data_IF_101813033849
#
_entry.id   IF_101813033849
#
_cell.length_a   1.000
_cell.length_b   1.000
_cell.length_c   1.000
_cell.angle_alpha   90.00
_cell.angle_beta   90.00
_cell.angle_gamma   90.00
#
_symmetry.space_group_name_H-M   'P 1'
#
loop_
_entity.id
_entity.type
_entity.pdbx_description
1 polymer ?
#
# COMPACT_ATOMS: atom_id res chain seq x y z
N UNK A 1 -21.78 -5.33 12.31
CA UNK A 1 -21.32 -4.55 13.28
C UNK A 1 -20.38 -5.01 13.78
N UNK A 2 -18.90 -4.70 14.02
CA UNK A 2 -18.17 -5.44 14.57
C UNK A 2 -17.86 -5.38 15.89
N UNK A 3 -17.63 -6.40 16.03
CA UNK A 3 -17.49 -7.22 17.27
C UNK A 3 -16.11 -6.62 18.28
N UNK A 4 -16.26 -5.59 18.90
CA UNK A 4 -14.29 -5.38 18.90
C UNK A 4 -14.27 -5.31 20.41
N UNK A 5 -13.06 -6.05 20.68
CA UNK A 5 -12.85 -5.77 21.88
C UNK A 5 -13.08 -4.06 22.61
N UNK A 6 -12.51 -3.86 24.27
CA UNK A 6 -13.16 -2.74 24.10
C UNK A 6 -11.66 -2.19 24.65
N UNK A 7 -10.77 -2.51 24.43
CA UNK A 7 -9.04 -1.72 24.61
C UNK A 7 -9.03 -1.22 23.16
N UNK A 8 -9.42 -1.86 22.22
CA UNK A 8 -9.22 -1.68 20.86
C UNK A 8 -9.43 0.15 20.38
N UNK A 9 -8.54 0.98 19.88
CA UNK A 9 -9.09 1.92 19.14
C UNK A 9 -8.79 1.71 17.88
N UNK A 10 -10.09 2.25 17.16
CA UNK A 10 -10.43 2.54 15.94
C UNK A 10 -10.42 4.25 15.13
N UNK A 11 -9.84 4.39 14.17
CA UNK A 11 -9.20 5.62 13.39
C UNK A 11 -10.12 4.91 11.97
N UNK A 12 -11.25 6.03 12.07
CA UNK A 12 -12.36 6.19 11.02
C UNK A 12 -12.77 6.96 10.08
N UNK A 13 -13.30 7.25 9.01
CA UNK A 13 -13.69 8.88 8.30
C UNK A 13 -12.78 9.57 7.84
N UNK A 14 -13.21 10.02 6.67
CA UNK A 14 -12.17 10.97 5.80
C UNK A 14 -12.66 12.14 5.52
N UNK A 15 -11.98 13.38 5.69
CA UNK A 15 -9.94 12.87 5.40
C UNK A 15 -9.37 12.66 6.63
N UNK A 16 -8.64 12.18 6.58
CA UNK A 16 -7.64 12.14 7.81
C UNK A 16 -6.17 12.27 7.45
N UNK A 17 -5.24 12.61 8.24
CA UNK A 17 -3.70 12.48 7.72
C UNK A 17 -3.26 10.75 7.59
N UNK A 18 -2.13 10.60 6.80
CA UNK A 18 -1.97 9.55 6.12
C UNK A 18 -2.60 8.53 5.84
N UNK A 19 -4.12 8.86 5.89
CA UNK A 19 -5.25 8.19 4.70
C UNK A 19 -5.21 6.27 5.75
N UNK A 20 -4.55 5.62 4.87
CA UNK A 20 -5.04 4.03 5.62
C UNK A 20 -3.76 4.00 6.74
N UNK A 21 -2.95 4.95 6.94
CA UNK A 21 -1.93 4.30 8.34
C UNK A 21 -2.20 5.58 9.24
N UNK A 22 -3.09 6.24 9.16
CA UNK A 22 -3.32 7.27 10.18
C UNK A 22 -3.21 6.71 11.66
N UNK A 23 -2.60 7.79 12.07
CA UNK A 23 -2.14 7.61 13.84
C UNK A 23 -0.84 6.59 13.61
N UNK A 24 0.07 6.06 12.88
CA UNK A 24 0.90 5.30 13.07
C UNK A 24 2.32 6.25 13.69
N UNK A 25 2.42 5.73 14.69
CA UNK A 25 4.29 6.44 15.33
C UNK A 25 4.87 5.10 15.83
N UNK A 26 6.40 5.86 16.55
CA UNK A 26 6.68 5.06 17.15
C UNK A 26 6.32 3.83 18.16
N UNK A 27 5.86 4.38 18.83
CA UNK A 27 5.14 3.50 20.37
C UNK A 27 4.24 2.12 19.54
N UNK A 28 4.58 1.79 18.26
CA UNK A 28 3.56 0.40 17.77
C UNK A 28 4.54 -0.17 17.40
N UNK A 29 4.58 -1.72 18.31
CA UNK A 29 5.44 -2.71 18.25
C UNK A 29 5.53 -3.12 16.46
N UNK A 30 3.97 -3.56 15.50
CA UNK A 30 3.76 -3.96 14.39
C UNK A 30 2.62 -3.38 13.19
N UNK A 31 2.93 -3.77 12.74
CA UNK A 31 1.65 -3.50 11.54
C UNK A 31 1.05 -5.24 11.11
N UNK A 32 -0.14 -5.00 10.56
CA UNK A 32 -1.28 -5.95 10.26
C UNK A 32 -1.54 -5.76 9.27
N UNK A 33 -1.70 -5.94 7.93
CA UNK A 33 -2.25 -5.73 6.69
C UNK A 33 -3.40 -6.48 6.19
N UNK A 34 -4.75 -6.19 6.45
CA UNK A 34 -5.93 -7.21 6.19
C UNK A 34 -6.22 -7.03 4.87
N UNK A 35 -6.64 -7.57 3.86
CA UNK A 35 -7.24 -7.51 2.64
C UNK A 35 -7.08 -6.65 1.66
N UNK A 36 -5.30 -6.78 1.71
CA UNK A 36 -4.56 -5.71 0.79
C UNK A 36 -4.68 -6.34 -0.58
N UNK A 37 -4.58 -6.17 -1.81
CA UNK A 37 -4.00 -6.86 -2.94
C UNK A 37 -2.80 -6.42 -3.98
N UNK A 38 -2.91 -7.19 -5.12
CA UNK A 38 -1.63 -6.59 -6.16
C UNK A 38 -1.40 -5.25 -6.48
N UNK A 39 -0.78 -4.76 -6.72
CA UNK A 39 -0.79 -2.97 -7.62
C UNK A 39 -1.47 -3.21 -9.03
N UNK A 40 -1.91 -2.20 -9.21
CA UNK A 40 -2.18 -1.95 -10.59
C UNK A 40 -1.21 -2.53 -11.62
N UNK A 41 -2.06 -3.13 -12.74
CA UNK A 41 -1.16 -4.06 -13.89
C UNK A 41 -0.92 -5.30 -13.75
N UNK A 42 -1.25 -5.55 -12.25
CA UNK A 42 -1.04 -7.17 -12.18
C UNK A 42 -1.67 -8.10 -13.28
N UNK A 43 -1.24 -9.36 -13.90
CA UNK A 43 -1.95 -10.15 -14.55
C UNK A 43 -2.42 -10.73 -13.77
N UNK A 44 -3.93 -11.22 -13.76
CA UNK A 44 -4.80 -12.05 -13.35
C UNK A 44 -4.93 -11.32 -11.78
N UNK A 45 -4.73 -9.52 -11.23
CA UNK A 45 -4.74 -9.94 -9.90
C UNK A 45 -6.54 -9.41 -9.49
N UNK A 46 -6.79 -9.72 -8.71
CA UNK A 46 -8.35 -9.24 -8.13
C UNK A 46 -8.41 -8.04 -7.89
N UNK A 47 -8.83 -6.85 -8.08
CA UNK A 47 -9.03 -5.58 -7.81
C UNK A 47 -7.72 -5.35 -7.53
N UNK A 48 -7.07 -5.02 -8.73
CA UNK A 48 -5.56 -4.75 -8.86
C UNK A 48 -5.82 -3.27 -9.02
N UNK A 49 -5.67 -2.57 -7.87
CA UNK A 49 -5.18 -0.82 -8.39
C UNK A 49 -3.80 -0.42 -7.34
N UNK A 50 -3.85 0.89 -7.42
CA UNK A 50 -2.81 1.57 -6.15
C UNK A 50 -3.34 2.65 -6.44
N UNK A 51 -4.21 2.82 -4.88
CA UNK A 51 -4.51 3.97 -4.24
C UNK A 51 -5.98 4.41 -4.96
N UNK A 52 -6.09 4.52 -6.60
CA UNK A 52 -6.75 5.12 -7.25
C UNK A 52 -7.15 4.81 -8.79
N UNK A 53 -8.02 3.14 -9.11
CA UNK A 53 -7.63 2.94 -10.47
C UNK A 53 -7.89 3.42 -11.71
N UNK A 54 -8.70 4.98 -10.96
CA UNK A 54 -8.90 6.13 -12.45
C UNK A 54 -7.99 7.24 -12.81
N UNK A 55 -6.93 7.23 -11.56
CA UNK A 55 -6.06 8.24 -11.93
C UNK A 55 -4.48 7.71 -11.71
N UNK A 56 -4.63 6.43 -11.33
CA UNK A 56 -3.19 5.60 -11.36
C UNK A 56 -2.58 4.74 -12.63
N UNK A 57 -1.78 4.68 -13.03
CA UNK A 57 -1.28 3.59 -14.11
C UNK A 57 -0.43 2.42 -13.66
N UNK A 58 0.80 3.44 -12.56
CA UNK A 58 1.72 3.46 -12.38
C UNK A 58 2.06 3.79 -10.98
N UNK A 59 2.87 3.20 -9.68
CA UNK A 59 3.82 3.73 -9.11
C UNK A 59 4.68 3.10 -9.10
N UNK A 60 6.12 3.78 -9.03
CA UNK A 60 7.29 3.14 -8.39
C UNK A 60 7.85 4.54 -7.68
N UNK A 61 9.10 3.88 -6.71
CA UNK A 61 9.81 4.39 -5.45
C UNK A 61 11.48 3.46 -5.61
N UNK A 62 12.38 4.47 -6.30
CA UNK A 62 13.73 4.09 -6.47
C UNK A 62 13.31 3.17 -7.58
N UNK A 63 12.52 3.18 -8.68
CA UNK A 63 12.52 2.42 -9.78
C UNK A 63 11.86 1.14 -9.88
N UNK A 64 11.39 0.39 -8.65
CA UNK A 64 11.10 -0.54 -8.32
C UNK A 64 8.78 -0.22 -8.23
N UNK A 65 8.23 -0.78 -9.13
CA UNK A 65 6.93 -1.12 -9.02
C UNK A 65 6.82 -0.99 -7.85
N UNK A 66 5.50 -0.27 -7.50
CA UNK A 66 4.74 -0.98 -5.42
C UNK A 66 3.51 -0.66 -5.65
N UNK A 67 2.88 -1.57 -4.79
CA UNK A 67 1.55 -1.09 -4.49
C UNK A 67 1.63 -0.54 -3.05
N UNK A 68 -0.08 -0.50 -3.39
CA UNK A 68 -0.11 -0.22 -1.39
C UNK A 68 0.38 -0.60 -0.22
N UNK A 69 0.66 -1.96 -0.46
CA UNK A 69 1.55 -2.61 0.59
C UNK A 69 2.80 -2.01 0.84
N UNK A 70 3.74 -1.83 -0.28
CA UNK A 70 5.06 -1.41 0.03
C UNK A 70 5.08 -0.13 0.19
N UNK A 71 4.30 0.81 -0.27
CA UNK A 71 4.17 1.90 0.30
C UNK A 71 3.68 2.46 1.39
N UNK A 72 3.01 1.79 2.03
CA UNK A 72 2.36 1.81 3.51
C UNK A 72 3.28 1.38 4.35
N UNK A 73 3.58 0.11 4.12
CA UNK A 73 4.36 -1.08 4.53
C UNK A 73 5.80 0.15 5.00
N UNK A 74 6.55 1.18 4.01
CA UNK A 74 7.68 1.83 3.87
C UNK A 74 7.43 3.14 4.88
N UNK A 75 6.15 3.24 4.78
CA UNK A 75 5.85 4.42 5.78
C UNK A 75 5.90 3.87 7.74
N UNK A 76 5.29 2.89 7.59
CA UNK A 76 5.60 2.40 8.84
C UNK A 76 7.02 1.79 9.17
N UNK A 77 7.82 2.04 8.03
CA UNK A 77 9.45 1.51 8.50
C UNK A 77 10.23 2.60 8.56
N UNK A 78 9.99 3.94 8.02
CA UNK A 78 10.16 4.83 8.98
C UNK A 78 10.00 5.31 11.07
N UNK A 79 8.93 4.94 11.11
CA UNK A 79 9.38 4.36 12.73
C UNK A 79 9.39 3.09 13.27
N UNK A 80 10.13 2.69 12.10
CA UNK A 80 10.82 0.90 12.72
C UNK A 80 9.95 0.00 13.11
N UNK A 81 8.70 0.37 12.54
CA UNK A 81 7.39 -0.60 12.93
C UNK A 81 7.53 -1.98 11.71
N UNK A 82 7.57 -3.31 11.97
CA UNK A 82 7.79 -3.97 10.82
C UNK A 82 6.18 -3.86 10.32
N UNK A 83 6.00 -4.67 9.16
CA UNK A 83 4.58 -5.11 9.00
C UNK A 83 5.03 -7.06 9.24
N UNK A 84 3.92 -7.52 10.02
CA UNK A 84 4.30 -8.80 10.59
C UNK A 84 3.04 -9.63 9.67
N UNK A 85 1.94 -9.36 9.14
CA UNK A 85 1.64 -10.03 8.41
C UNK A 85 0.81 -9.22 7.50
N UNK A 86 0.07 -9.58 6.41
CA UNK A 86 -0.14 -9.27 4.97
C UNK A 86 -1.28 -10.43 4.45
N UNK A 87 -2.13 -10.08 4.16
CA UNK A 87 -2.99 -11.35 3.94
C UNK A 87 -4.29 -10.46 2.73
N UNK A 88 -3.82 -11.29 1.77
CA UNK A 88 -5.03 -10.89 0.42
C UNK A 88 -5.41 -11.82 -0.64
N UNK A 89 -5.19 -12.10 -1.81
CA UNK A 89 -4.99 -12.88 -2.86
C UNK A 89 -3.38 -13.59 -2.90
N UNK A 90 -3.28 -14.68 -3.97
CA UNK A 90 -2.12 -15.45 -4.06
C UNK A 90 -1.06 -14.31 -5.13
N UNK A 91 -1.76 -13.22 -5.81
CA UNK A 91 -1.18 -12.48 -6.98
C UNK A 91 -0.14 -11.32 -5.43
N UNK A 92 -1.15 -11.12 -4.38
CA UNK A 92 -0.69 -10.28 -3.79
C UNK A 92 0.85 -10.34 -3.25
N UNK A 93 0.50 -11.79 -3.01
CA UNK A 93 1.79 -12.61 -2.09
C UNK A 93 2.80 -12.66 -3.36
N UNK A 94 2.56 -13.18 -4.20
CA UNK A 94 3.69 -13.51 -5.02
C UNK A 94 4.11 -12.02 -5.24
N UNK A 95 3.74 -10.46 -5.85
CA UNK A 95 4.36 -9.51 -5.69
C UNK A 95 5.15 -9.20 -4.91
N UNK A 96 4.45 -9.17 -3.47
CA UNK A 96 5.20 -8.38 -2.08
C UNK A 96 5.88 -8.76 -1.78
N UNK A 97 6.22 -10.25 -1.49
CA UNK A 97 7.04 -11.50 -0.38
C UNK A 97 8.78 -11.23 -1.15
N UNK A 98 9.20 -10.05 -2.78
CA UNK A 98 10.16 -9.58 -2.60
C UNK A 98 11.03 -8.38 -1.36
N UNK A 99 9.83 -7.84 -1.71
CA UNK A 99 10.08 -6.50 -0.54
C UNK A 99 9.59 -6.70 1.08
N UNK A 100 8.93 -7.81 1.45
CA UNK A 100 8.50 -8.78 2.42
C UNK A 100 9.25 -10.09 3.13
N UNK A 101 10.64 -10.18 3.09
CA UNK A 101 10.92 -11.47 2.98
C UNK A 101 10.68 -12.56 4.35
N UNK A 102 10.59 -11.72 4.92
CA UNK A 102 10.05 -12.17 6.61
C UNK A 102 8.63 -12.51 6.84
N UNK A 103 8.02 -11.60 6.28
CA UNK A 103 6.27 -11.20 6.68
C UNK A 103 5.90 -12.43 6.31
N UNK A 104 5.04 -13.11 7.43
CA UNK A 104 4.06 -14.04 6.94
C UNK A 104 3.05 -13.00 5.89
N UNK A 105 2.38 -14.41 5.12
CA UNK A 105 1.35 -14.01 4.19
C UNK A 105 -0.10 -14.77 4.91
N UNK A 106 -1.58 -14.32 4.49
CA UNK A 106 -2.56 -15.76 4.44
C UNK A 106 -3.40 -15.07 3.17
N UNK A 107 -3.06 -16.09 2.47
CA UNK A 107 -3.67 -16.24 1.00
C UNK A 107 -5.19 -16.33 1.52
N UNK A 108 -6.36 -15.57 1.16
CA UNK A 108 -7.51 -15.94 1.10
C UNK A 108 -8.54 -16.15 0.28
N UNK A 109 -8.02 -16.01 -1.29
CA UNK A 109 -8.52 -16.59 -2.51
C UNK A 109 -7.45 -16.66 -3.24
N UNK A 110 -7.62 -17.26 -4.79
CA UNK A 110 -6.78 -17.48 -5.84
C UNK A 110 -7.36 -16.52 -7.00
N UNK A 111 -6.65 -15.28 -6.89
CA UNK A 111 -7.43 -14.72 -8.55
C UNK A 111 -7.15 -15.09 -9.47
N UNK A 112 -8.37 -15.24 -10.31
CA UNK A 112 -8.46 -15.67 -11.92
C UNK A 112 -9.04 -14.77 -12.65
N UNK A 113 -8.83 -13.18 -12.30
CA UNK A 113 -8.97 -12.07 -13.23
C UNK A 113 -9.27 -10.74 -12.36
N UNK A 114 -9.60 -9.58 -12.67
CA UNK A 114 -9.54 -8.78 -11.70
C UNK A 114 -10.84 -8.67 -11.03
N UNK A 115 -11.98 -9.17 -11.38
CA UNK A 115 -13.38 -8.89 -11.18
C UNK A 115 -13.54 -10.86 -10.93
N UNK A 116 -12.82 -11.80 -10.44
CA UNK A 116 -13.48 -13.22 -10.28
C UNK A 116 -12.33 -13.70 -9.70
N UNK A 117 -12.49 -14.77 -8.56
CA UNK A 117 -11.11 -15.63 -7.91
C UNK A 117 -12.27 -16.77 -6.92
N UNK A 118 -11.56 -18.01 -6.60
CA UNK A 118 -11.39 -18.90 -6.45
C UNK A 118 -11.12 -18.66 -5.02
N UNK A 119 -12.85 -18.36 -4.48
CA UNK A 119 -12.58 -18.04 -2.77
C UNK A 119 -12.13 -19.23 -1.79
N UNK A 120 -11.66 -19.08 -0.77
CA UNK A 120 -11.68 -20.61 -0.15
C UNK A 120 -12.43 -20.13 1.51
N UNK A 121 -13.40 -21.18 1.96
CA UNK A 121 -14.23 -21.10 2.70
C UNK A 121 -13.81 -20.45 4.01
N UNK A 122 -14.79 -19.30 4.58
CA UNK A 122 -14.25 -18.01 5.60
C UNK A 122 -14.06 -18.97 6.88
N UNK A 123 -14.61 -19.55 7.19
CA UNK A 123 -14.40 -20.60 8.62
C UNK A 123 -12.89 -21.07 8.17
N UNK A 124 -12.08 -21.37 7.45
CA UNK A 124 -11.08 -21.52 7.27
C UNK A 124 -10.18 -20.93 7.57
N UNK A 125 -10.30 -19.42 6.51
CA UNK A 125 -9.50 -18.48 6.29
C UNK A 125 -9.52 -17.74 7.91
N UNK A 126 -10.65 -17.92 8.69
CA UNK A 126 -10.95 -17.45 9.96
C UNK A 126 -9.42 -18.16 10.56
N UNK A 127 -9.28 -19.54 10.99
CA UNK A 127 -8.75 -20.79 11.53
C UNK A 127 -7.15 -19.91 11.24
N UNK A 128 -6.65 -20.15 9.61
CA UNK A 128 -5.69 -19.69 8.96
C UNK A 128 -4.85 -18.43 9.52
N UNK A 129 -6.05 -17.67 9.52
CA UNK A 129 -5.69 -16.06 9.78
C UNK A 129 -5.27 -15.83 11.10
N UNK A 130 -5.75 -16.63 12.33
CA UNK A 130 -5.53 -16.99 13.60
C UNK A 130 -4.58 -17.50 13.86
N UNK A 131 -3.97 -18.78 13.51
CA UNK A 131 -2.75 -19.42 13.37
C UNK A 131 -1.41 -18.62 13.32
N UNK A 132 -1.76 -18.13 12.06
CA UNK A 132 -0.19 -17.43 11.12
C UNK A 132 -0.20 -16.38 12.10
N UNK A 133 -1.02 -15.22 12.37
CA UNK A 133 -1.51 -13.79 13.14
C UNK A 133 -0.34 -14.45 14.87
N UNK A 134 -0.76 -15.87 15.64
CA UNK A 134 0.27 -15.99 16.41
C UNK A 134 1.36 -16.08 16.43
N UNK A 135 1.96 -16.63 15.07
CA UNK A 135 3.33 -16.95 14.15
C UNK A 135 3.56 -15.94 14.04
N UNK A 136 2.92 -15.25 13.42
CA UNK A 136 4.08 -13.84 12.43
C UNK A 136 3.98 -12.79 14.17
N UNK A 137 3.78 -12.43 15.43
CA UNK A 137 3.97 -11.84 16.34
C UNK A 137 4.50 -12.78 16.87
N UNK A 138 5.15 -14.03 17.41
CA UNK A 138 6.33 -15.08 17.75
C UNK A 138 7.57 -14.54 16.88
N UNK A 139 7.25 -14.59 15.55
CA UNK A 139 8.67 -14.27 15.01
C UNK A 139 9.27 -13.07 14.71
N UNK A 140 8.59 -12.11 15.00
CA UNK A 140 8.35 -10.11 15.41
C UNK A 140 10.16 -10.16 15.46
N UNK A 141 11.11 -10.59 16.14
CA UNK A 141 12.13 -10.45 16.13
C UNK A 141 13.06 -10.76 14.59
N UNK A 142 12.90 -11.32 14.00
CA UNK A 142 13.31 -11.60 12.84
C UNK A 142 12.66 -11.08 11.19
N UNK A 143 11.45 -10.20 12.04
CA UNK A 143 10.68 -9.48 10.98
C UNK A 143 11.54 -7.86 10.53
N UNK A 144 12.13 -7.26 9.66
CA UNK A 144 12.46 -6.20 9.82
C UNK A 144 11.21 -5.56 9.09
N UNK A 145 11.78 -4.36 9.45
CA UNK A 145 10.88 -2.71 8.79
C UNK A 145 11.26 -2.67 7.18
N UNK A 146 10.44 -2.28 6.76
CA UNK A 146 10.42 -2.29 5.15
C UNK A 146 11.24 -0.73 4.87
N UNK A 147 12.29 -0.17 4.49
CA UNK A 147 12.87 1.30 4.03
C UNK A 147 13.81 1.05 2.46
N UNK A 148 13.36 2.14 2.32
CA UNK A 148 13.95 2.40 0.64
C UNK A 148 15.15 3.50 1.37
N UNK A 149 15.83 3.07 0.19
CA UNK A 149 17.73 3.95 0.09
C UNK A 149 17.21 5.46 0.11
N UNK A 150 18.05 6.10 0.31
CA UNK A 150 17.81 7.66 0.29
C UNK A 150 18.86 8.28 -0.47
N UNK A 151 18.55 8.89 -1.52
CA UNK A 151 17.56 10.00 -1.72
C UNK A 151 16.14 8.98 -1.84
N UNK A 152 14.77 9.39 -2.10
CA UNK A 152 13.85 8.70 -2.14
C UNK A 152 13.25 8.97 -3.38
N UNK A 153 12.92 8.46 -4.24
CA UNK A 153 12.44 8.85 -5.63
C UNK A 153 11.49 8.23 -5.69
N UNK A 154 9.85 9.28 -5.85
CA UNK A 154 8.89 8.35 -6.11
C UNK A 154 8.43 8.85 -7.60
N UNK A 155 7.85 8.06 -8.88
CA UNK A 155 7.09 8.11 -9.61
C UNK A 155 5.95 7.86 -10.17
N UNK A 156 5.20 8.55 -10.32
CA UNK A 156 3.37 8.07 -10.67
C UNK A 156 3.25 8.51 -12.29
N UNK A 157 2.86 7.66 -12.93
CA UNK A 157 2.22 7.36 -13.86
C UNK A 157 1.00 7.35 -13.68
N UNK A 158 -0.13 8.71 -14.77
CA UNK A 158 -1.55 8.85 -14.76
C UNK A 158 -1.70 8.42 -16.26
N UNK A 159 -3.48 7.81 -15.87
CA UNK A 159 -4.18 7.56 -16.91
C UNK A 159 -3.85 8.25 -18.21
N UNK A 160 -3.86 9.66 -17.85
CA UNK A 160 -3.99 10.66 -19.11
C UNK A 160 -3.06 11.96 -18.56
N UNK A 161 -2.77 12.84 -19.90
CA UNK A 161 -1.41 13.94 -19.43
C UNK A 161 -1.87 15.22 -18.58
N UNK A 162 -3.28 15.34 -18.35
CA UNK A 162 -4.29 16.39 -17.69
C UNK A 162 -4.24 16.26 -16.33
N UNK A 163 -4.05 14.86 -15.87
CA UNK A 163 -3.76 14.27 -14.30
C UNK A 163 -2.17 14.74 -14.05
N UNK A 164 -1.77 14.59 -14.82
CA UNK A 164 0.00 14.94 -14.50
C UNK A 164 0.01 16.26 -14.84
N UNK A 165 -0.66 16.97 -15.50
CA UNK A 165 -0.18 18.74 -15.41
C UNK A 165 -0.76 19.07 -13.92
N UNK A 166 -1.64 18.45 -13.45
CA UNK A 166 -2.43 19.08 -12.09
C UNK A 166 -1.19 18.67 -10.66
N UNK A 167 -0.76 17.35 -10.82
CA UNK A 167 -0.22 16.58 -10.52
C UNK A 167 1.18 17.98 -9.82
N UNK A 168 1.91 17.85 -11.29
CA UNK A 168 2.94 18.47 -11.77
C UNK A 168 2.71 20.17 -10.85
N UNK A 169 2.18 21.07 -10.51
CA UNK A 169 1.53 22.03 -9.82
C UNK A 169 2.12 22.01 -8.18
N UNK A 170 2.21 20.64 -7.73
CA UNK A 170 2.93 20.52 -6.76
C UNK A 170 4.54 20.76 -6.45
N UNK A 171 4.79 22.05 -5.76
CA UNK A 171 6.64 22.24 -5.39
C UNK A 171 7.17 20.93 -5.43
N UNK A 172 8.63 21.64 -6.11
CA UNK A 172 9.55 20.30 -6.59
C UNK A 172 9.39 19.12 -6.90
N UNK A 173 8.16 18.69 -7.54
CA UNK A 173 7.83 18.14 -8.68
C UNK A 173 8.27 18.14 -9.84
N UNK A 174 8.58 17.33 -10.67
CA UNK A 174 9.29 17.33 -12.10
C UNK A 174 8.22 16.50 -12.59
N UNK A 175 7.90 17.37 -13.95
CA UNK A 175 7.19 16.42 -15.34
C UNK A 175 7.95 15.69 -15.86
N UNK A 176 8.54 14.42 -15.79
CA UNK A 176 9.09 13.62 -16.80
C UNK A 176 8.63 13.37 -18.09
N UNK A 177 7.02 12.76 -18.41
CA UNK A 177 6.90 12.86 -19.74
C UNK A 177 5.54 13.29 -19.49
N UNK A 178 4.40 13.03 -20.78
CA UNK A 178 3.07 13.50 -21.24
C UNK A 178 2.54 12.62 -19.74
N UNK A 179 2.70 12.00 -19.08
CA UNK A 179 1.83 11.24 -18.07
C UNK A 179 2.59 10.90 -16.51
N UNK A 180 3.61 10.96 -16.80
CA UNK A 180 4.08 10.92 -15.39
C UNK A 180 5.44 11.95 -14.57
N UNK A 181 4.88 12.21 -13.52
CA UNK A 181 5.71 13.09 -12.43
C UNK A 181 6.52 12.28 -11.41
N UNK A 182 7.31 12.83 -11.22
CA UNK A 182 8.67 12.57 -10.15
C UNK A 182 9.00 13.59 -8.87
N UNK A 183 8.79 12.74 -7.96
CA UNK A 183 9.25 13.59 -6.57
C UNK A 183 10.32 12.67 -5.69
N UNK A 184 11.33 13.34 -5.46
CA UNK A 184 12.49 13.28 -4.43
C UNK A 184 12.40 13.68 -3.12
N UNK A 185 12.62 12.88 -1.84
CA UNK A 185 12.79 13.66 -0.85
C UNK A 185 13.72 12.80 0.38
N UNK A 186 14.26 13.13 1.31
CA UNK A 186 14.90 11.95 1.90
C UNK A 186 14.19 12.22 3.04
N UNK A 187 12.70 12.57 3.44
CA UNK A 187 11.72 12.30 4.43
C UNK A 187 10.52 11.45 3.29
N UNK A 188 9.99 10.05 3.78
CA UNK A 188 9.49 9.08 3.75
C UNK A 188 8.14 10.13 3.61
N UNK A 189 7.70 10.46 4.76
CA UNK A 189 6.32 11.70 5.29
C UNK A 189 6.33 12.26 3.62
N UNK A 190 7.36 13.06 3.48
CA UNK A 190 7.08 14.05 2.16
C UNK A 190 6.87 13.24 0.79
N UNK A 191 7.34 12.11 0.47
CA UNK A 191 7.10 11.22 -0.30
C UNK A 191 5.51 10.92 -0.06
N UNK A 192 5.03 9.97 0.92
CA UNK A 192 3.92 10.07 0.97
C UNK A 192 2.73 11.06 1.05
N UNK A 193 2.85 12.39 1.28
CA UNK A 193 2.33 13.46 1.02
C UNK A 193 2.20 14.05 0.10
N UNK A 194 3.26 13.78 -0.92
CA UNK A 194 3.12 13.93 -2.48
C UNK A 194 2.56 13.11 -2.71
N UNK A 195 2.28 11.81 -3.07
CA UNK A 195 1.32 10.88 -3.52
C UNK A 195 0.17 11.59 -2.73
N UNK A 196 -0.32 11.21 -1.95
CA UNK A 196 -1.99 11.97 -1.47
C UNK A 196 -2.35 13.48 -2.08
N UNK A 197 -1.49 14.42 -2.43
CA UNK A 197 -1.42 15.55 -2.76
C UNK A 197 -1.88 15.60 -4.41
N UNK A 198 -1.17 14.39 -5.20
CA UNK A 198 -1.12 13.97 -6.67
C UNK A 198 -2.34 13.36 -6.77
N UNK A 199 -3.05 12.35 -6.41
CA UNK A 199 -4.05 11.50 -6.35
C UNK A 199 -5.22 12.88 -6.25
N UNK A 200 -5.06 13.64 -5.29
CA UNK A 200 -6.43 14.62 -4.89
C UNK A 200 -6.37 15.52 -6.22
N UNK A 201 -5.11 15.71 -6.46
CA UNK A 201 -5.03 17.23 -7.73
C UNK A 201 -5.67 15.78 -9.36
N UNK A 202 -5.07 15.03 -9.17
CA UNK A 202 -5.03 14.09 -10.43
C UNK A 202 -6.97 13.33 -10.85
N UNK A 203 -7.64 13.46 -8.92
CA UNK A 203 -8.63 13.08 -9.33
C UNK A 203 -9.99 14.45 -9.84
N UNK A 204 -9.28 15.58 -9.29
CA UNK A 204 -10.16 16.95 -9.71
C UNK A 204 -10.15 16.77 -11.18
N UNK A 205 -8.71 16.33 -12.18
CA UNK A 205 -8.70 16.73 -12.99
C UNK A 205 -9.52 16.03 -14.12
N UNK A 206 -10.21 15.22 -13.24
CA UNK A 206 -11.34 13.90 -14.13
C UNK A 206 -12.71 14.84 -14.57
N UNK A 207 -13.06 15.90 -13.93
CA UNK A 207 -14.09 17.28 -14.13
C UNK A 207 -13.87 17.79 -15.11
N UNK A 208 -13.05 17.72 -15.92
CA UNK A 208 -12.21 18.63 -17.12
C UNK A 208 -12.28 17.84 -18.50
#
# INVERSE_FOLDING_TARGET
>A
FLKLPKDIKMISGYPREFYMISGIDESFTCGIFIGYHAPVGTLNGGEDHTYSSSTIFEVRINGEVVGESEINGAFLGEFGVPVVLITGDDKLKNFSQRFFPNTHFVVTKNSLGRLSANLFHPEYVHEILKEETVKAINDLNNIKPLKFEKPIKIEITFINTLMAEFASLIPNSKRVNGRKVSFESNSYKDIYNFLMASLSLAYNAKNF
#
